data_IF_931098939523
#
_entry.id   IF_931098939523
#
_cell.length_a   1.000
_cell.length_b   1.000
_cell.length_c   1.000
_cell.angle_alpha   90.00
_cell.angle_beta   90.00
_cell.angle_gamma   90.00
#
_symmetry.space_group_name_H-M   'P 1'
#
loop_
_entity.id
_entity.type
_entity.pdbx_description
1 polymer ?
#
# COMPACT_ATOMS: atom_id res chain seq x y z
N UNK A 1 27.33 -57.82 -37.50
CA UNK A 1 26.78 -56.20 -37.85
C UNK A 1 25.72 -56.27 -37.02
N UNK A 2 25.64 -54.74 -36.07
CA UNK A 2 25.06 -54.18 -34.71
C UNK A 2 24.95 -53.02 -35.06
N UNK A 3 23.58 -52.52 -35.64
CA UNK A 3 22.78 -51.75 -35.87
C UNK A 3 22.66 -50.19 -34.75
N UNK A 4 23.49 -49.28 -34.61
CA UNK A 4 23.80 -48.68 -33.65
C UNK A 4 21.90 -47.60 -33.74
N UNK A 5 21.38 -47.65 -33.20
CA UNK A 5 20.02 -45.93 -33.84
C UNK A 5 20.43 -45.43 -32.87
N UNK A 6 20.42 -43.97 -33.39
CA UNK A 6 20.61 -42.84 -32.66
C UNK A 6 19.40 -42.40 -32.74
N UNK A 7 19.26 -41.61 -31.60
CA UNK A 7 18.05 -41.29 -31.01
C UNK A 7 18.06 -40.19 -30.52
N UNK A 8 17.94 -39.51 -31.65
CA UNK A 8 17.59 -37.50 -31.23
C UNK A 8 17.10 -36.82 -30.54
N UNK A 9 17.31 -36.25 -29.72
CA UNK A 9 16.53 -35.83 -28.79
C UNK A 9 16.66 -34.41 -28.96
N UNK A 10 15.35 -34.08 -29.59
CA UNK A 10 15.37 -32.45 -30.16
C UNK A 10 14.32 -31.99 -28.85
N UNK A 11 15.25 -30.96 -28.37
CA UNK A 11 15.04 -29.92 -27.08
C UNK A 11 14.09 -28.53 -27.82
N UNK A 12 13.16 -28.53 -27.62
CA UNK A 12 12.18 -27.82 -27.56
C UNK A 12 12.60 -27.05 -27.03
N UNK A 13 13.39 -25.56 -27.30
CA UNK A 13 13.24 -24.10 -26.33
C UNK A 13 12.14 -23.86 -26.41
N UNK A 14 11.06 -24.19 -25.30
CA UNK A 14 9.87 -22.69 -25.61
C UNK A 14 10.58 -21.82 -24.69
N UNK A 15 10.97 -20.77 -26.18
CA UNK A 15 11.18 -19.29 -25.70
C UNK A 15 9.69 -18.56 -25.12
N UNK A 16 9.63 -18.67 -24.06
CA UNK A 16 8.40 -17.64 -23.63
C UNK A 16 8.61 -16.46 -23.96
N UNK A 17 8.02 -15.92 -24.93
CA UNK A 17 7.69 -14.18 -25.06
C UNK A 17 6.92 -14.17 -24.13
N UNK A 18 7.31 -13.76 -23.00
CA UNK A 18 6.61 -13.13 -21.71
C UNK A 18 5.62 -11.84 -22.35
N UNK A 19 4.50 -12.34 -22.81
CA UNK A 19 3.45 -11.55 -23.13
C UNK A 19 2.98 -11.03 -21.74
N UNK A 20 3.34 -9.67 -21.36
CA UNK A 20 2.95 -9.13 -19.63
C UNK A 20 1.02 -9.59 -19.82
N UNK A 21 0.81 -10.87 -19.73
CA UNK A 21 -0.71 -10.86 -19.46
C UNK A 21 -1.28 -10.03 -18.50
N UNK A 22 -2.75 -9.14 -18.82
CA UNK A 22 -2.84 -8.23 -18.38
C UNK A 22 -4.18 -8.79 -16.95
N UNK A 23 -3.35 -8.18 -16.34
CA UNK A 23 -3.38 -9.12 -14.55
C UNK A 23 -4.62 -8.87 -13.66
N UNK A 24 -5.31 -7.84 -13.97
CA UNK A 24 -5.92 -7.35 -13.24
C UNK A 24 -7.43 -7.21 -13.90
N UNK A 25 -7.50 -7.57 -15.49
CA UNK A 25 -8.52 -7.63 -16.06
C UNK A 25 -9.35 -9.41 -15.98
N UNK A 26 -10.43 -8.97 -16.04
CA UNK A 26 -11.40 -10.61 -16.15
C UNK A 26 -11.56 -10.76 -17.80
N UNK A 27 -12.10 -11.52 -17.93
CA UNK A 27 -12.32 -12.41 -19.39
C UNK A 27 -12.90 -11.65 -20.34
N UNK A 28 -14.04 -10.57 -19.86
CA UNK A 28 -14.83 -9.71 -20.20
C UNK A 28 -14.23 -8.24 -20.71
N UNK A 29 -12.68 -8.49 -20.27
CA UNK A 29 -12.27 -6.97 -20.40
C UNK A 29 -12.12 -5.93 -19.41
N UNK A 30 -12.90 -6.51 -18.34
CA UNK A 30 -13.42 -5.60 -17.11
C UNK A 30 -12.18 -5.43 -16.00
N UNK A 31 -11.82 -3.82 -15.79
CA UNK A 31 -10.87 -4.37 -14.85
C UNK A 31 -11.45 -4.76 -13.11
N UNK A 32 -10.62 -5.38 -12.47
CA UNK A 32 -11.09 -5.72 -11.31
C UNK A 32 -10.37 -5.28 -10.04
N UNK A 33 -10.99 -4.69 -9.05
CA UNK A 33 -11.06 -3.87 -7.85
C UNK A 33 -11.17 -4.46 -6.73
N UNK A 34 -10.52 -5.00 -5.52
CA UNK A 34 -11.05 -5.16 -4.22
C UNK A 34 -10.89 -4.22 -2.93
N UNK A 35 -11.73 -3.44 -2.83
CA UNK A 35 -11.90 -2.64 -1.67
C UNK A 35 -11.82 -2.92 -0.02
N UNK A 36 -10.78 -3.66 -0.27
CA UNK A 36 -10.28 -3.90 1.56
C UNK A 36 -10.40 -3.43 2.37
N UNK A 37 -10.89 -3.41 3.90
CA UNK A 37 -11.35 -2.87 4.70
C UNK A 37 -10.49 -3.21 5.97
N UNK A 38 -9.66 -2.48 6.54
CA UNK A 38 -9.01 -3.01 7.94
C UNK A 38 -9.36 -2.15 8.98
N UNK A 39 -10.46 -2.49 9.45
CA UNK A 39 -10.76 -1.03 10.67
C UNK A 39 -10.14 -1.18 11.75
N UNK A 40 -9.53 -2.44 12.10
CA UNK A 40 -9.00 -2.41 13.59
C UNK A 40 -7.58 -1.89 13.38
N UNK A 41 -7.44 -0.89 14.68
CA UNK A 41 -6.71 0.15 14.69
C UNK A 41 -5.89 -0.20 16.51
N UNK A 42 -4.41 0.18 16.53
CA UNK A 42 -4.53 0.09 18.23
C UNK A 42 -5.09 0.45 19.32
N UNK A 43 -6.51 1.02 18.70
CA UNK A 43 -6.89 1.65 20.28
C UNK A 43 -8.11 1.32 19.88
N UNK A 44 -8.43 0.45 18.96
CA UNK A 44 -10.12 -0.38 18.80
C UNK A 44 -10.20 -0.57 17.28
N UNK A 45 -11.75 -0.42 16.88
CA UNK A 45 -12.26 -0.36 15.61
C UNK A 45 -12.61 1.16 15.23
N UNK A 46 -12.25 1.16 14.04
CA UNK A 46 -12.10 2.53 13.47
C UNK A 46 -13.45 2.85 12.93
N UNK A 47 -14.35 3.39 12.33
CA UNK A 47 -15.14 4.13 11.04
C UNK A 47 -14.51 4.28 10.02
N UNK A 48 -13.47 4.75 10.02
CA UNK A 48 -12.73 5.31 8.54
C UNK A 48 -12.67 4.18 7.41
N UNK A 49 -12.52 3.58 7.42
CA UNK A 49 -12.29 2.37 6.63
C UNK A 49 -14.03 1.94 5.70
N UNK A 50 -14.93 2.00 7.12
CA UNK A 50 -16.53 2.21 6.49
C UNK A 50 -16.82 3.37 5.62
N UNK A 51 -16.69 4.46 6.58
CA UNK A 51 -16.85 5.86 5.85
C UNK A 51 -16.45 6.17 3.93
N UNK A 52 -14.80 5.51 3.82
CA UNK A 52 -14.45 5.36 2.67
C UNK A 52 -15.38 4.22 1.69
N UNK A 53 -15.48 3.57 2.24
CA UNK A 53 -16.40 2.10 1.24
C UNK A 53 -17.66 2.76 1.21
N UNK A 54 -18.65 3.40 2.33
CA UNK A 54 -20.22 4.00 2.10
C UNK A 54 -19.92 5.01 1.12
N UNK A 55 -18.48 5.99 1.08
CA UNK A 55 -18.98 7.31 0.70
C UNK A 55 -18.88 7.59 -0.68
N UNK A 56 -19.32 6.26 -1.54
CA UNK A 56 -19.76 6.44 -2.62
C UNK A 56 -18.36 5.87 -3.96
N UNK A 57 -17.58 5.64 -3.56
CA UNK A 57 -16.29 4.95 -4.16
C UNK A 57 -16.66 3.83 -5.31
N UNK A 58 -17.48 2.75 -4.59
CA UNK A 58 -18.14 2.07 -5.33
C UNK A 58 -18.45 2.29 -6.53
N UNK A 59 -19.61 3.50 -6.40
CA UNK A 59 -20.50 3.42 -7.43
C UNK A 59 -19.53 4.42 -8.40
N UNK A 60 -18.83 4.99 -8.17
CA UNK A 60 -17.67 5.63 -8.85
C UNK A 60 -16.75 4.83 -9.98
N UNK A 61 -16.52 4.12 -9.46
CA UNK A 61 -15.33 2.81 -10.03
C UNK A 61 -16.43 2.07 -11.19
N UNK A 62 -17.50 1.42 -10.31
CA UNK A 62 -18.51 1.13 -11.07
C UNK A 62 -19.24 1.57 -12.44
N UNK A 63 -19.19 3.36 -12.47
CA UNK A 63 -19.41 4.13 -13.32
C UNK A 63 -18.07 4.45 -13.98
N UNK A 64 -16.94 3.90 -14.13
CA UNK A 64 -15.87 3.57 -14.94
C UNK A 64 -15.47 2.22 -15.43
N UNK A 65 -16.26 1.37 -15.40
CA UNK A 65 -16.34 -0.11 -15.97
C UNK A 65 -15.89 -0.82 -15.21
N UNK A 66 -15.19 -0.44 -14.09
CA UNK A 66 -14.84 -1.27 -12.64
C UNK A 66 -15.54 -2.35 -12.18
N UNK A 67 -15.20 -3.93 -12.12
CA UNK A 67 -16.07 -4.99 -11.31
C UNK A 67 -15.18 -4.67 -10.13
N UNK A 68 -16.12 -3.95 -8.93
CA UNK A 68 -15.98 -3.76 -7.48
C UNK A 68 -15.85 -4.88 -6.67
N UNK A 69 -15.69 -5.27 -5.73
CA UNK A 69 -15.31 -6.28 -4.46
C UNK A 69 -14.87 -5.65 -3.16
N UNK A 70 -16.26 -5.52 -2.39
CA UNK A 70 -16.10 -5.24 -1.08
C UNK A 70 -15.91 -6.20 0.05
N UNK A 71 -14.60 -5.79 0.96
CA UNK A 71 -14.08 -7.08 1.82
C UNK A 71 -13.87 -6.24 2.77
N UNK A 72 -13.74 -6.93 4.15
CA UNK A 72 -12.92 -6.70 5.34
C UNK A 72 -12.72 -7.54 6.01
N UNK A 73 -11.21 -7.52 6.99
CA UNK A 73 -10.61 -8.09 7.47
C UNK A 73 -10.84 -8.13 9.21
N UNK A 74 -11.51 -9.28 9.35
CA UNK A 74 -12.04 -9.09 10.98
C UNK A 74 -11.51 -10.12 12.08
N UNK A 75 -11.27 -9.84 13.15
CA UNK A 75 -11.01 -10.60 14.50
C UNK A 75 -12.19 -11.73 14.45
N UNK A 76 -11.17 -13.01 15.10
CA UNK A 76 -12.41 -13.96 15.28
C UNK A 76 -13.09 -13.72 16.82
N UNK A 77 -13.77 -14.06 17.45
CA UNK A 77 -14.36 -13.53 18.18
C UNK A 77 -13.43 -13.89 19.96
N UNK A 78 -12.19 -14.65 19.53
CA UNK A 78 -11.87 -15.50 20.68
C UNK A 78 -10.50 -14.63 20.36
N UNK A 79 -10.01 -14.28 19.09
CA UNK A 79 -8.77 -13.28 19.01
C UNK A 79 -8.80 -11.63 19.60
N UNK A 80 -10.75 -11.37 19.41
CA UNK A 80 -10.42 -9.86 19.87
C UNK A 80 -10.79 -10.12 21.49
N UNK A 81 -10.56 -10.91 22.22
CA UNK A 81 -10.26 -11.32 23.68
C UNK A 81 -9.09 -11.30 24.52
N UNK A 82 -8.32 -11.27 23.05
CA UNK A 82 -6.54 -11.13 23.89
C UNK A 82 -5.98 -9.80 24.24
N UNK A 83 -5.11 -9.92 24.83
CA UNK A 83 -4.68 -9.16 25.80
C UNK A 83 -3.34 -8.62 25.22
N UNK A 84 -3.82 -7.08 25.01
CA UNK A 84 -2.76 -5.86 24.41
C UNK A 84 -3.24 -5.57 23.31
N UNK A 85 -3.24 -4.74 22.71
CA UNK A 85 -3.55 -3.84 21.62
C UNK A 85 -2.97 -3.96 20.29
N UNK A 86 -1.74 -4.01 20.49
CA UNK A 86 -0.56 -4.60 19.49
C UNK A 86 -0.93 -5.78 19.18
N UNK A 87 -0.87 -7.21 20.13
CA UNK A 87 -1.11 -8.18 19.72
C UNK A 87 -2.79 -8.41 19.56
N UNK A 88 -3.76 -8.09 19.06
CA UNK A 88 -5.27 -8.04 18.68
C UNK A 88 -4.24 -7.52 16.84
N UNK A 89 -3.88 -6.14 17.01
CA UNK A 89 -3.41 -5.31 15.87
C UNK A 89 -2.91 -6.28 14.70
N UNK A 90 -1.73 -7.08 15.50
CA UNK A 90 -1.01 -8.33 14.78
C UNK A 90 -1.67 -9.27 13.81
N UNK A 91 -2.69 -10.19 14.74
CA UNK A 91 -3.37 -10.57 14.24
C UNK A 91 -4.73 -10.20 12.98
N UNK A 92 -5.63 -9.18 13.21
CA UNK A 92 -5.91 -8.23 12.36
C UNK A 92 -5.83 -8.35 11.04
N UNK A 93 -4.11 -8.03 11.68
CA UNK A 93 -2.99 -7.40 9.95
C UNK A 93 -2.81 -8.83 9.22
N UNK A 94 -2.45 -10.20 10.14
CA UNK A 94 -2.58 -11.36 9.40
C UNK A 94 -3.62 -11.95 8.62
N UNK A 95 -4.96 -11.60 9.33
CA UNK A 95 -6.28 -11.57 8.03
C UNK A 95 -6.32 -11.26 7.30
N UNK A 96 -5.84 -9.81 7.51
CA UNK A 96 -5.72 -8.68 6.29
C UNK A 96 -4.92 -8.59 5.39
N UNK A 97 -3.75 -9.67 5.83
CA UNK A 97 -2.77 -10.01 4.75
C UNK A 97 -3.13 -11.53 4.15
N UNK A 98 -3.77 -12.26 4.38
CA UNK A 98 -4.62 -13.31 4.11
C UNK A 98 -5.72 -12.65 2.58
N UNK A 99 -6.31 -11.94 3.43
CA UNK A 99 -7.53 -11.45 2.37
C UNK A 99 -6.76 -11.00 1.15
N UNK A 100 -5.54 -9.90 1.40
CA UNK A 100 -4.71 -9.25 0.19
C UNK A 100 -3.78 -10.05 -0.27
N UNK A 101 -3.61 -11.02 0.08
CA UNK A 101 -2.74 -12.09 -0.98
C UNK A 101 -3.85 -12.92 -1.77
N UNK A 102 -5.18 -13.22 -1.36
CA UNK A 102 -6.08 -13.69 -1.95
C UNK A 102 -6.36 -12.76 -3.46
N UNK A 103 -6.62 -11.52 -2.75
CA UNK A 103 -6.96 -10.49 -4.23
C UNK A 103 -6.06 -10.62 -5.64
N UNK A 104 -4.85 -10.66 -4.66
CA UNK A 104 -3.82 -10.74 -5.97
C UNK A 104 -3.44 -12.15 -6.51
N UNK A 105 -3.95 -13.37 -6.10
CA UNK A 105 -4.17 -14.11 -6.79
C UNK A 105 -5.30 -14.30 -7.80
N UNK A 106 -5.75 -14.00 -7.03
CA UNK A 106 -7.35 -13.95 -8.20
C UNK A 106 -7.98 -12.72 -9.11
N UNK A 107 -6.25 -11.97 -8.77
CA UNK A 107 -6.27 -11.00 -10.28
C UNK A 107 -7.36 -9.68 -9.86
N UNK A 108 -7.18 -9.19 -8.63
CA UNK A 108 -8.17 -8.29 -8.22
C UNK A 108 -6.64 -7.57 -7.66
N UNK A 109 -6.95 -6.10 -8.42
CA UNK A 109 -6.08 -5.09 -7.36
C UNK A 109 -6.35 -4.37 -6.33
N UNK A 110 -5.76 -4.53 -5.46
CA UNK A 110 -6.04 -4.53 -4.30
C UNK A 110 -6.18 -2.60 -3.95
N UNK A 111 -7.26 -1.90 -3.29
CA UNK A 111 -7.29 -0.77 -2.84
C UNK A 111 -7.76 -0.85 -0.97
N UNK A 112 -6.69 -0.64 -0.77
CA UNK A 112 -6.80 -0.72 0.81
C UNK A 112 -7.61 0.55 1.88
N UNK A 113 -8.26 0.10 2.77
CA UNK A 113 -9.36 1.43 3.18
C UNK A 113 -8.56 0.97 4.53
N UNK A 114 -7.98 1.56 5.39
CA UNK A 114 -7.24 1.25 6.17
C UNK A 114 -7.26 2.04 7.72
N UNK A 115 -7.97 1.49 8.19
CA UNK A 115 -8.23 2.33 10.16
C UNK A 115 -6.99 3.69 10.30
N UNK A 116 -5.74 3.04 10.37
CA UNK A 116 -4.74 4.06 10.48
C UNK A 116 -3.25 3.64 9.87
N UNK A 117 -1.75 4.07 9.59
CA UNK A 117 -1.14 3.32 9.20
C UNK A 117 -0.53 2.23 9.80
N UNK A 118 -0.75 2.02 11.46
CA UNK A 118 -0.35 0.81 11.36
C UNK A 118 -0.99 -0.04 11.12
N UNK A 119 -1.98 -0.31 10.30
CA UNK A 119 -2.54 -1.33 9.23
C UNK A 119 -1.65 -1.81 7.87
N UNK A 120 -0.66 -0.97 7.78
CA UNK A 120 0.39 -0.66 6.39
C UNK A 120 1.09 -2.27 6.14
N UNK A 121 1.39 -2.66 7.10
CA UNK A 121 2.09 -4.26 7.57
C UNK A 121 1.40 -5.30 6.99
N UNK A 122 0.46 -5.04 7.48
CA UNK A 122 -0.37 -6.74 6.82
C UNK A 122 -1.16 -6.37 5.13
N UNK A 123 -0.96 -5.11 4.81
CA UNK A 123 -1.30 -4.92 3.18
C UNK A 123 0.25 -5.44 2.71
N UNK A 124 1.31 -4.88 2.98
CA UNK A 124 2.74 -5.34 2.30
C UNK A 124 3.16 -7.02 2.41
N UNK A 125 2.47 -7.66 3.75
CA UNK A 125 2.55 -8.92 3.93
C UNK A 125 1.70 -9.80 3.01
N UNK A 126 0.50 -9.40 2.93
CA UNK A 126 -0.04 -10.01 2.14
C UNK A 126 0.33 -10.01 0.49
N UNK A 127 0.91 -8.33 -0.27
CA UNK A 127 1.62 -8.80 -1.29
C UNK A 127 2.96 -9.80 -1.49
N UNK A 128 3.85 -9.75 0.13
CA UNK A 128 4.58 -10.33 -0.17
C UNK A 128 4.52 -11.68 -0.38
N UNK A 129 3.37 -12.01 0.44
CA UNK A 129 3.20 -13.77 0.14
C UNK A 129 1.77 -13.72 -1.08
N UNK A 130 1.54 -12.95 -1.78
CA UNK A 130 0.89 -13.86 -2.62
C UNK A 130 1.29 -14.43 -4.11
N UNK A 131 2.68 -14.68 -3.94
CA UNK A 131 3.20 -15.63 -4.97
C UNK A 131 3.28 -16.83 -4.07
N UNK A 132 4.74 -18.01 -4.63
CA UNK A 132 4.75 -18.85 -4.41
C UNK A 132 5.38 -18.93 -2.67
N UNK A 133 5.32 -19.96 -1.54
CA UNK A 133 5.51 -19.25 0.00
C UNK A 133 6.84 -19.59 -0.09
N UNK A 134 7.95 -20.50 -0.87
CA UNK A 134 9.04 -20.53 -0.63
C UNK A 134 10.12 -19.39 -1.27
N UNK A 135 9.20 -18.36 -1.55
CA UNK A 135 10.21 -17.07 -2.03
C UNK A 135 9.50 -16.02 -2.13
N UNK A 136 9.22 -15.60 -1.24
CA UNK A 136 8.71 -14.20 -0.88
C UNK A 136 8.71 -12.88 -1.56
N UNK A 137 7.94 -12.11 -2.00
CA UNK A 137 7.82 -10.85 -3.12
C UNK A 137 8.86 -10.10 -2.63
N UNK A 138 9.55 -9.56 -2.65
CA UNK A 138 10.05 -8.29 -2.71
C UNK A 138 9.23 -7.11 -3.08
N UNK A 139 8.85 -6.23 -1.75
CA UNK A 139 8.28 -5.21 -1.99
C UNK A 139 8.74 -4.11 -1.73
N UNK A 140 8.35 -3.07 -2.64
CA UNK A 140 8.70 -1.50 -2.72
C UNK A 140 7.74 -0.92 -2.04
N UNK A 141 7.87 0.01 -1.42
CA UNK A 141 7.04 1.29 -0.65
C UNK A 141 7.27 2.82 -1.13
N UNK A 142 5.85 2.99 -1.67
CA UNK A 142 5.92 4.80 -1.64
C UNK A 142 5.40 5.45 -0.88
N UNK A 143 6.07 5.20 0.56
CA UNK A 143 4.91 6.19 1.15
C UNK A 143 4.83 7.35 1.51
N UNK A 144 3.42 7.85 1.26
CA UNK A 144 3.07 9.48 1.38
C UNK A 144 2.53 9.73 2.63
N UNK A 145 2.86 11.00 3.37
CA UNK A 145 2.68 11.19 4.33
C UNK A 145 3.45 12.55 4.84
N UNK A 146 3.08 13.30 6.15
CA UNK A 146 3.75 14.55 6.75
C UNK A 146 4.79 13.90 7.36
N UNK A 147 4.63 12.67 8.03
CA UNK A 147 5.43 12.04 9.01
C UNK A 147 6.51 10.91 8.59
N UNK A 148 7.92 10.50 8.80
CA UNK A 148 7.94 8.97 8.58
C UNK A 148 7.48 7.52 9.08
N UNK A 149 6.44 8.13 10.40
CA UNK A 149 6.64 6.73 10.77
C UNK A 149 7.29 6.01 10.69
N UNK A 150 8.70 6.58 11.67
CA UNK A 150 9.58 5.28 11.68
C UNK A 150 10.54 5.53 13.30
N UNK A 151 9.47 5.95 14.33
CA UNK A 151 9.75 6.17 15.37
C UNK A 151 9.91 4.48 15.90
N UNK A 152 10.93 3.71 17.09
CA UNK A 152 10.72 2.92 17.72
C UNK A 152 10.13 3.53 19.26
N UNK A 153 10.07 2.10 20.31
CA UNK A 153 9.72 2.77 21.16
C UNK A 153 10.41 3.26 22.25
N UNK A 154 12.03 3.40 21.14
CA UNK A 154 12.90 4.12 22.19
C UNK A 154 13.26 5.54 21.77
N UNK A 155 13.08 5.50 20.24
CA UNK A 155 13.09 7.27 20.27
C UNK A 155 11.28 8.19 20.08
N UNK A 156 10.20 7.50 20.21
CA UNK A 156 9.10 8.10 20.09
C UNK A 156 9.12 9.02 21.43
N UNK A 157 8.54 10.62 21.07
CA UNK A 157 8.27 11.17 21.85
C UNK A 157 6.45 11.14 22.65
N UNK A 158 5.98 10.50 22.14
CA UNK A 158 4.95 10.06 21.88
C UNK A 158 4.29 9.24 22.75
N UNK A 159 4.70 7.84 22.94
CA UNK A 159 4.57 6.36 22.72
C UNK A 159 3.62 5.65 21.68
N UNK A 160 2.82 6.84 20.80
CA UNK A 160 1.96 6.32 19.84
C UNK A 160 2.54 5.50 18.85
N UNK A 161 1.34 3.93 18.61
CA UNK A 161 2.15 3.15 17.77
C UNK A 161 1.97 3.98 16.37
N UNK A 162 0.69 4.88 16.20
CA UNK A 162 0.62 5.91 15.11
C UNK A 162 1.95 5.97 14.37
N UNK A 163 2.96 6.35 14.57
CA UNK A 163 4.68 7.07 14.71
C UNK A 163 5.35 5.39 14.22
N UNK A 164 4.69 4.41 14.52
CA UNK A 164 5.95 3.59 14.37
C UNK A 164 5.88 2.19 13.55
N UNK A 165 4.69 2.29 12.49
CA UNK A 165 4.14 1.17 11.02
C UNK A 165 5.56 0.83 10.51
N UNK A 166 6.52 2.16 9.85
CA UNK A 166 7.70 2.18 8.94
C UNK A 166 8.78 1.21 9.72
N UNK A 167 8.85 1.62 10.72
CA UNK A 167 10.05 0.86 11.55
C UNK A 167 9.52 -0.52 12.47
N UNK A 168 8.01 -1.03 12.29
CA UNK A 168 7.49 -2.54 12.47
C UNK A 168 8.21 -3.20 11.23
N UNK A 169 7.43 -2.54 10.01
CA UNK A 169 7.68 -3.24 8.85
C UNK A 169 9.30 -3.52 8.31
N UNK A 170 10.15 -2.59 8.40
CA UNK A 170 11.94 -2.77 8.71
C UNK A 170 12.34 -3.67 9.85
N UNK A 171 11.66 -4.25 10.81
CA UNK A 171 12.07 -5.15 11.74
C UNK A 171 12.80 -4.53 12.80
N UNK A 172 12.72 -2.71 12.61
CA UNK A 172 13.22 -2.09 13.92
C UNK A 172 12.79 -1.98 15.40
N UNK A 173 11.46 -2.34 15.48
CA UNK A 173 10.11 -2.31 16.50
C UNK A 173 9.37 -3.24 16.08
N UNK A 174 8.88 -3.62 17.57
CA UNK A 174 7.46 -4.67 17.40
C UNK A 174 7.52 -5.96 17.02
N UNK A 175 8.87 -6.54 17.03
CA UNK A 175 8.89 -7.86 16.58
C UNK A 175 7.91 -9.06 16.10
N UNK A 176 6.85 -9.07 17.25
CA UNK A 176 6.37 -9.87 17.57
C UNK A 176 4.77 -9.34 16.94
N UNK A 177 4.21 -8.35 16.73
CA UNK A 177 3.12 -7.88 15.88
C UNK A 177 3.39 -7.97 14.03
N UNK A 178 4.91 -7.64 13.70
CA UNK A 178 4.96 -7.60 12.45
C UNK A 178 4.67 -9.26 12.07
N UNK A 179 5.42 -10.19 13.01
CA UNK A 179 5.28 -11.93 12.75
C UNK A 179 3.33 -11.80 12.37
N UNK A 180 2.86 -11.47 13.77
CA UNK A 180 1.75 -11.82 13.39
C UNK A 180 1.04 -11.16 12.95
N UNK A 181 0.97 -10.26 12.13
CA UNK A 181 0.71 -9.48 10.88
C UNK A 181 1.46 -10.34 9.42
N UNK A 182 1.98 -11.50 9.82
CA UNK A 182 2.48 -12.18 8.52
C UNK A 182 3.69 -11.55 7.63
N UNK A 183 4.34 -10.60 8.24
CA UNK A 183 5.18 -9.67 7.71
C UNK A 183 6.69 -10.29 7.69
N UNK A 184 7.18 -11.10 6.95
CA UNK A 184 8.49 -11.66 7.44
C UNK A 184 8.91 -12.41 5.95
N UNK A 185 10.16 -12.11 5.40
CA UNK A 185 11.29 -11.04 6.33
C UNK A 185 10.49 -9.70 6.13
N UNK A 186 11.08 -9.14 6.63
CA UNK A 186 11.25 -7.25 6.80
C UNK A 186 11.34 -6.87 5.62
N UNK A 187 10.55 -5.51 5.56
CA UNK A 187 11.12 -4.99 4.15
C UNK A 187 12.69 -4.31 4.64
N UNK A 188 13.21 -4.44 3.22
CA UNK A 188 14.79 -3.74 3.46
C UNK A 188 14.17 -2.06 3.30
N UNK A 189 15.15 -1.43 3.50
CA UNK A 189 15.14 0.19 3.71
C UNK A 189 15.40 0.60 2.46
N UNK A 190 15.99 0.09 1.93
CA UNK A 190 15.94 0.84 0.43
C UNK A 190 15.36 0.64 -0.78
N UNK A 191 14.26 -0.43 -0.35
CA UNK A 191 12.95 -0.41 -0.62
C UNK A 191 12.35 0.71 -0.47
N UNK A 192 12.52 1.20 0.31
CA UNK A 192 11.39 2.23 1.16
C UNK A 192 11.76 4.02 0.26
N UNK A 193 10.59 4.84 -0.36
CA UNK A 193 10.74 5.88 -0.32
C UNK A 193 10.16 6.44 0.13
N UNK A 194 10.15 7.27 0.83
CA UNK A 194 9.14 8.58 1.80
C UNK A 194 8.94 9.76 0.77
N UNK A 195 7.58 10.50 1.02
CA UNK A 195 7.41 11.51 0.23
C UNK A 195 6.47 12.42 0.98
N UNK A 196 6.94 13.72 0.88
CA UNK A 196 5.71 14.76 1.99
C UNK A 196 6.13 14.72 3.20
N UNK A 197 7.12 14.37 3.55
CA UNK A 197 7.69 14.14 5.01
C UNK A 197 8.33 15.53 5.23
N UNK A 198 7.49 16.14 6.39
CA UNK A 198 7.69 17.57 6.62
C UNK A 198 7.60 17.98 8.55
N UNK A 199 7.34 16.67 8.97
CA UNK A 199 7.83 16.86 10.98
C UNK A 199 8.24 15.15 10.89
N UNK A 200 8.85 15.63 12.00
CA UNK A 200 9.65 14.39 12.26
C UNK A 200 10.64 14.79 13.98
N UNK A 201 10.04 13.50 14.45
CA UNK A 201 11.37 13.52 16.35
C UNK A 201 12.22 13.71 15.73
N UNK A 202 13.07 14.37 16.84
CA UNK A 202 14.84 14.15 16.49
C UNK A 202 15.52 12.86 16.64
N UNK A 203 14.88 11.99 17.30
CA UNK A 203 15.75 10.88 17.15
C UNK A 203 15.36 10.00 16.22
N UNK A 204 14.11 10.24 15.48
CA UNK A 204 13.58 9.25 14.84
C UNK A 204 14.40 10.31 13.21
N UNK A 205 14.52 11.08 13.31
CA UNK A 205 15.75 12.13 12.30
C UNK A 205 16.80 11.08 12.37
N UNK A 206 17.11 10.98 13.36
CA UNK A 206 18.62 10.07 13.69
C UNK A 206 18.60 9.08 13.13
N UNK A 207 17.19 8.50 13.44
CA UNK A 207 17.41 7.01 12.83
C UNK A 207 17.22 6.93 10.81
N UNK A 208 16.25 7.93 10.40
CA UNK A 208 16.25 8.19 9.17
C UNK A 208 17.54 8.39 8.20
N UNK A 209 18.13 9.37 8.86
CA UNK A 209 19.81 9.70 8.31
C UNK A 209 20.56 8.65 8.47
N UNK A 210 20.27 7.26 9.63
CA UNK A 210 21.15 6.39 8.92
C UNK A 210 20.49 5.33 8.39
N UNK A 211 19.38 5.64 7.54
CA UNK A 211 18.74 4.30 6.93
C UNK A 211 19.07 4.33 5.40
N UNK A 212 18.62 3.64 4.24
CA UNK A 212 19.02 3.57 2.88
C UNK A 212 17.50 4.00 2.91
N UNK A 213 16.66 4.48 3.39
CA UNK A 213 15.57 5.45 2.74
C UNK A 213 15.56 6.42 1.83
N UNK A 214 14.86 6.34 0.57
CA UNK A 214 15.04 7.78 0.02
C UNK A 214 13.81 8.62 0.15
N UNK A 215 14.34 9.94 -0.23
CA UNK A 215 12.95 11.05 0.09
C UNK A 215 12.41 12.07 -0.94
N UNK A 216 11.54 12.28 -0.95
CA UNK A 216 10.56 13.23 -2.03
C UNK A 216 10.53 14.34 -1.33
N UNK A 217 10.42 15.48 -1.78
CA UNK A 217 9.87 16.90 -1.13
C UNK A 217 8.35 16.89 -1.22
N UNK A 218 7.87 17.54 -1.05
CA UNK A 218 6.37 18.15 -1.57
C UNK A 218 6.29 18.78 -2.68
N UNK A 219 7.47 19.38 -2.99
CA UNK A 219 7.33 20.00 -3.78
C UNK A 219 7.94 19.04 -5.78
N UNK A 220 8.39 17.92 -4.94
CA UNK A 220 8.65 16.80 -6.23
C UNK A 220 7.38 15.99 -6.24
N UNK A 221 6.39 16.13 -5.52
CA UNK A 221 5.14 15.40 -5.56
C UNK A 221 3.19 16.10 -6.07
N UNK A 222 4.32 18.04 -6.02
CA UNK A 222 2.91 18.73 -6.40
C UNK A 222 3.21 19.08 -8.24
N UNK A 223 4.50 18.77 -8.48
CA UNK A 223 5.12 18.99 -9.73
C UNK A 223 5.49 17.78 -10.22
N UNK A 224 5.76 16.76 -9.75
CA UNK A 224 5.65 15.32 -10.54
C UNK A 224 7.01 15.72 -11.06
N UNK A 225 8.19 16.22 -10.61
CA UNK A 225 9.32 16.11 -10.99
C UNK A 225 10.26 15.41 -11.47
N UNK A 226 11.07 15.30 -12.22
CA UNK A 226 12.13 14.08 -12.66
C UNK A 226 11.87 13.20 -11.35
N UNK A 227 12.80 13.90 -10.16
CA UNK A 227 12.93 12.73 -8.50
C UNK A 227 12.00 11.69 -8.40
N UNK A 228 10.68 11.88 -8.79
CA UNK A 228 9.89 10.74 -8.74
C UNK A 228 9.72 10.04 -9.45
N UNK A 229 10.38 10.21 -10.57
CA UNK A 229 9.49 8.74 -11.45
C UNK A 229 11.82 8.48 -11.33
N UNK A 230 12.63 8.82 -11.09
CA UNK A 230 13.87 8.05 -11.24
C UNK A 230 13.77 7.48 -9.27
N UNK A 231 12.91 7.85 -8.83
CA UNK A 231 12.82 6.93 -6.89
C UNK A 231 12.18 5.83 -7.51
N UNK A 232 11.04 5.61 -8.74
CA UNK A 232 10.11 4.86 -9.27
C UNK A 232 10.76 3.85 -10.24
N UNK A 233 11.58 4.26 -11.09
CA UNK A 233 12.50 3.53 -11.77
C UNK A 233 13.33 2.66 -11.00
N UNK A 234 13.96 3.13 -9.87
CA UNK A 234 14.61 2.69 -8.62
C UNK A 234 14.36 1.36 -8.38
N UNK A 235 12.58 1.96 -7.58
CA UNK A 235 12.16 0.49 -7.19
C UNK A 235 11.90 -0.05 -7.93
N UNK A 236 11.59 0.15 -9.50
CA UNK A 236 11.05 -0.76 -10.42
C UNK A 236 12.30 -1.84 -10.56
N UNK A 237 13.21 -1.49 -10.52
CA UNK A 237 14.55 -2.44 -10.93
C UNK A 237 14.54 -3.23 -9.58
N UNK A 238 14.73 -2.96 -8.22
CA UNK A 238 15.15 -3.37 -7.19
C UNK A 238 13.63 -4.04 -6.29
N UNK A 239 12.80 -4.28 -6.71
CA UNK A 239 11.53 -5.02 -6.33
C UNK A 239 10.99 -5.88 -7.65
N UNK A 240 10.00 -6.50 -6.99
CA UNK A 240 9.13 -7.43 -7.91
C UNK A 240 7.52 -6.73 -7.84
N UNK A 241 7.10 -6.14 -6.77
CA UNK A 241 6.15 -5.02 -6.65
C UNK A 241 6.60 -4.02 -5.95
N UNK A 242 5.26 -2.85 -6.01
CA UNK A 242 5.26 -1.70 -5.42
C UNK A 242 3.80 -1.08 -4.55
N UNK A 243 3.95 -0.80 -3.60
CA UNK A 243 2.98 -0.73 -2.61
C UNK A 243 2.77 1.40 -2.66
N UNK A 244 1.87 1.89 -2.43
CA UNK A 244 1.64 3.11 -2.38
C UNK A 244 0.73 3.06 -1.32
N UNK A 245 1.61 3.49 -0.07
CA UNK A 245 0.67 4.85 1.05
C UNK A 245 0.38 5.53 1.47
N UNK A 246 -0.61 5.62 1.27
CA UNK A 246 -1.28 7.05 1.98
C UNK A 246 -1.71 7.59 2.78
N UNK A 247 -1.09 8.04 4.06
CA UNK A 247 -1.67 8.94 5.36
C UNK A 247 -2.37 10.70 4.71
N UNK A 248 -3.73 10.35 5.08
CA UNK A 248 -4.60 11.29 4.88
C UNK A 248 -3.96 13.27 5.20
N UNK A 249 -3.21 12.99 6.34
CA UNK A 249 -2.28 14.19 6.66
C UNK A 249 -1.60 14.62 6.03
N UNK A 250 -0.74 13.70 4.70
CA UNK A 250 0.00 14.39 3.55
C UNK A 250 -0.37 15.48 2.55
N UNK A 251 -1.75 15.73 3.28
CA UNK A 251 -2.73 16.62 2.20
C UNK A 251 -2.71 18.04 2.92
N UNK A 252 -2.82 19.50 2.30
CA UNK A 252 -2.87 20.44 2.70
C UNK A 252 -3.94 20.20 3.55
N UNK A 253 -3.47 20.70 5.15
CA UNK A 253 -4.42 20.75 6.11
C UNK A 253 -6.33 21.62 5.63
N UNK A 254 -6.45 22.35 4.32
CA UNK A 254 -7.83 22.25 4.14
C UNK A 254 -8.61 21.61 3.80
N UNK A 255 -7.58 20.14 3.29
CA UNK A 255 -8.78 18.67 2.38
C UNK A 255 -8.75 18.51 3.83
N UNK A 256 -8.36 18.52 4.88
CA UNK A 256 -8.13 17.36 6.23
C UNK A 256 -8.37 17.64 7.81
N UNK A 257 -9.31 19.02 7.79
CA UNK A 257 -9.46 19.80 8.31
C UNK A 257 -9.81 19.13 9.74
N UNK A 258 -10.55 18.00 10.26
CA UNK A 258 -10.75 17.29 11.26
C UNK A 258 -9.43 16.55 11.39
N UNK A 259 -8.47 16.31 10.85
CA UNK A 259 -7.42 15.17 11.03
C UNK A 259 -6.49 15.95 12.57
N UNK A 260 -6.69 14.70 13.33
CA UNK A 260 -5.63 15.56 14.29
C UNK A 260 -3.87 15.88 14.25
N UNK A 261 -3.36 15.33 13.46
CA UNK A 261 -1.97 15.72 13.21
C UNK A 261 -1.73 16.31 11.76
N UNK A 262 -2.25 17.21 11.43
CA UNK A 262 -1.87 18.47 10.51
C UNK A 262 -1.23 18.78 10.75
N UNK A 263 -0.37 18.79 9.15
CA UNK A 263 1.07 19.29 9.18
C UNK A 263 0.87 20.80 8.12
N UNK A 264 1.62 21.58 7.81
CA UNK A 264 1.32 22.82 6.79
C UNK A 264 2.14 22.59 5.56
N UNK A 265 1.43 23.47 4.36
CA UNK A 265 2.13 22.78 3.36
C UNK A 265 2.21 21.71 2.45
N UNK A 266 1.21 20.64 2.72
CA UNK A 266 1.01 19.64 1.80
C UNK A 266 0.25 19.41 0.61
N UNK A 267 -0.10 18.85 -0.29
CA UNK A 267 0.24 19.00 -1.85
C UNK A 267 -1.31 18.77 -1.35
N UNK A 268 -2.10 19.16 -2.80
CA UNK A 268 -3.46 19.00 -2.75
C UNK A 268 -4.07 17.35 -3.09
N UNK A 269 -4.92 17.18 -2.76
CA UNK A 269 -5.30 15.90 -3.48
C UNK A 269 -5.39 15.90 -5.02
N UNK A 270 -5.68 17.36 -5.59
CA UNK A 270 -5.89 17.06 -6.99
C UNK A 270 -4.58 16.76 -7.48
N UNK A 271 -3.33 17.81 -6.68
CA UNK A 271 -2.19 17.13 -7.34
C UNK A 271 -2.14 15.60 -6.87
N UNK A 272 -2.20 15.17 -6.05
CA UNK A 272 -1.79 13.67 -5.84
C UNK A 272 -2.23 13.16 -6.89
N UNK A 273 -3.78 13.50 -7.16
CA UNK A 273 -4.87 12.50 -8.27
C UNK A 273 -3.79 12.40 -9.77
N UNK A 274 -3.52 13.72 -9.77
CA UNK A 274 -2.55 13.71 -11.14
C UNK A 274 -0.92 12.74 -11.27
N UNK A 275 -0.65 12.98 -9.75
CA UNK A 275 0.07 11.96 -10.14
C UNK A 275 -0.08 10.26 -10.09
N UNK A 276 -1.05 10.26 -9.24
CA UNK A 276 -1.21 8.57 -9.31
C UNK A 276 -1.50 8.40 -10.54
N UNK A 277 -2.46 9.10 -11.17
CA UNK A 277 -3.00 8.58 -12.74
C UNK A 277 -1.85 8.49 -13.27
N UNK A 278 -1.09 9.11 -13.40
CA UNK A 278 0.71 8.95 -14.32
C UNK A 278 1.22 8.03 -14.00
N UNK A 279 1.51 7.75 -12.51
CA UNK A 279 2.50 6.87 -12.21
C UNK A 279 1.79 5.04 -12.33
N UNK A 280 0.55 5.09 -12.09
CA UNK A 280 -0.13 3.89 -12.06
C UNK A 280 -0.71 3.49 -13.55
N UNK A 281 -0.42 4.56 -14.49
CA UNK A 281 -0.69 3.81 -15.88
C UNK A 281 1.03 3.52 -16.44
N UNK A 282 1.93 4.27 -16.10
CA UNK A 282 3.27 4.00 -15.94
C UNK A 282 4.02 2.74 -15.56
N UNK A 283 3.82 2.82 -14.11
CA UNK A 283 4.33 1.64 -13.36
C UNK A 283 3.41 0.05 -13.41
N UNK A 284 4.24 -0.44 -13.90
CA UNK A 284 2.89 -2.26 -13.84
C UNK A 284 3.21 -2.89 -12.42
N UNK A 285 4.57 -2.28 -11.51
CA UNK A 285 4.80 -3.23 -10.68
C UNK A 285 3.91 -2.62 -9.58
N UNK A 286 2.99 -1.27 -9.33
CA UNK A 286 2.47 -0.65 -8.61
C UNK A 286 0.92 -1.78 -8.59
N UNK A 287 0.97 -2.72 -7.27
CA UNK A 287 0.00 -3.93 -7.37
C UNK A 287 -0.76 -3.19 -6.33
N UNK A 288 -0.86 -2.01 -5.06
CA UNK A 288 -2.00 -2.02 -4.31
C UNK A 288 -1.67 -0.64 -3.76
N UNK A 289 -2.86 -0.26 -3.46
CA UNK A 289 -2.62 1.49 -2.66
C UNK A 289 -3.63 1.01 -1.75
N UNK A 290 -3.19 1.86 -0.61
CA UNK A 290 -3.66 2.05 1.09
C UNK A 290 -3.93 4.06 1.33
N UNK A 291 -5.16 3.59 1.79
CA UNK A 291 -5.44 4.92 2.25
C UNK A 291 -5.61 4.89 4.02
N UNK A 292 -4.79 5.68 4.85
CA UNK A 292 -4.87 5.66 6.05
C UNK A 292 -5.67 7.08 6.50
N UNK A 293 -6.06 6.93 8.12
CA UNK A 293 -6.44 7.87 8.71
C UNK A 293 -6.93 9.08 8.52
N UNK A 294 -8.42 8.45 7.42
CA UNK A 294 -9.50 9.42 7.20
C UNK A 294 -9.94 10.25 8.60
N UNK A 295 -9.95 11.05 8.53
CA UNK A 295 -10.70 12.18 9.59
C UNK A 295 -11.98 11.47 10.15
N UNK A 296 -12.09 11.54 11.50
CA UNK A 296 -13.26 10.91 12.20
C UNK A 296 -14.77 11.84 11.78
N UNK A 297 -14.50 13.52 11.86
CA UNK A 297 -15.26 14.72 11.78
C UNK A 297 -14.85 14.88 9.98
N UNK A 298 -15.76 15.34 9.21
CA UNK A 298 -15.07 15.53 7.88
C UNK A 298 -16.09 16.41 7.43
N UNK A 299 -15.76 17.84 7.70
CA UNK A 299 -17.28 19.09 8.20
C UNK A 299 -16.92 19.30 5.84
N UNK A 300 -18.19 19.41 5.90
CA UNK A 300 -18.33 19.60 4.13
C UNK A 300 -17.84 18.32 3.21
N UNK A 301 -17.56 17.27 4.06
CA UNK A 301 -17.37 15.99 2.85
C UNK A 301 -15.80 16.00 2.25
N UNK A 302 -15.15 17.32 2.54
CA UNK A 302 -13.83 17.33 2.13
C UNK A 302 -12.67 16.11 1.96
N UNK A 303 -12.32 15.59 2.90
CA UNK A 303 -11.72 14.39 3.26
C UNK A 303 -12.01 13.33 2.70
N UNK A 304 -13.38 13.17 2.26
CA UNK A 304 -13.86 12.07 1.65
C UNK A 304 -13.65 12.12 0.49
N UNK A 305 -14.35 13.49 -0.35
CA UNK A 305 -14.23 13.72 -1.49
C UNK A 305 -12.55 13.85 -2.51
N UNK A 306 -11.84 14.33 -1.39
CA UNK A 306 -10.25 14.05 -1.47
C UNK A 306 -9.80 12.19 -1.61
N UNK A 307 -10.18 11.48 -0.93
CA UNK A 307 -10.01 10.12 -1.19
C UNK A 307 -10.81 9.87 -2.14
N UNK A 308 -11.99 9.82 -2.65
CA UNK A 308 -12.91 9.37 -3.88
C UNK A 308 -11.60 9.76 -5.01
N UNK A 309 -11.28 11.49 -5.30
CA UNK A 309 -10.71 11.62 -6.09
C UNK A 309 -9.29 10.56 -6.57
N UNK A 310 -8.47 11.12 -5.41
CA UNK A 310 -7.44 9.83 -5.49
C UNK A 310 -7.56 8.65 -5.50
N UNK A 311 -8.70 7.89 -5.39
CA UNK A 311 -8.61 6.38 -5.83
C UNK A 311 -9.00 5.86 -7.07
N UNK A 312 -10.27 7.00 -7.25
CA UNK A 312 -10.23 7.07 -8.51
C UNK A 312 -9.56 7.04 -9.96
N UNK A 313 -8.32 8.20 -9.49
CA UNK A 313 -7.19 8.54 -10.67
C UNK A 313 -6.38 7.67 -10.50
N UNK A 314 -6.26 6.88 -9.14
CA UNK A 314 -4.62 5.38 -9.35
C UNK A 314 -6.05 4.64 -9.97
N UNK A 315 -6.74 4.53 -9.89
CA UNK A 315 -7.85 3.16 -10.70
C UNK A 315 -8.24 3.85 -12.32
N UNK A 316 -7.86 4.70 -12.88
CA UNK A 316 -8.25 5.21 -14.37
C UNK A 316 -6.23 4.77 -14.85
N UNK A 317 -5.36 5.30 -13.84
CA UNK A 317 -4.15 4.95 -14.47
C UNK A 317 -4.02 3.65 -14.66
N UNK A 318 -3.99 2.36 -13.44
CA UNK A 318 -4.51 1.31 -13.98
C UNK A 318 -5.15 0.52 -15.31
N UNK A 319 -6.28 1.21 -14.74
CA UNK A 319 -7.35 0.59 -16.02
C UNK A 319 -6.27 0.91 -17.61
N UNK A 320 -5.90 2.36 -17.58
CA UNK A 320 -5.19 2.70 -19.25
C UNK A 320 -4.10 1.72 -19.24
N UNK A 321 -3.66 1.20 -18.14
CA UNK A 321 -2.25 0.46 -18.13
C UNK A 321 -2.62 -0.96 -18.74
N UNK A 322 -3.79 -1.42 -17.89
CA UNK A 322 -3.63 -3.16 -18.43
C UNK A 322 -4.53 -2.78 -19.82
N UNK A 323 -5.35 -1.23 -20.33
CA UNK A 323 -5.90 -1.73 -21.77
C UNK A 323 -4.72 -1.70 -22.82
N UNK A 324 -3.31 -1.43 -22.53
CA UNK A 324 -2.44 -1.25 -23.59
C UNK A 324 -1.04 -2.80 -23.25
N UNK A 325 -1.92 -3.69 -22.70
CA UNK A 325 -1.14 -4.62 -22.64
C UNK A 325 -1.59 -6.12 -23.03
#
# INVERSE_FOLDING_TARGET
MRRTTALALTIFLLASTGTHAQRYTSADGRLRVALSKQPFSPTGVSSGPNTMANGGIQQILEGMGVTVRIQEAALTSNENTEYGAWKRLGMALGHFSDLVAQNEREGYFTVGLLATCPSMPGLVAGLQHSGPRRNPIKIGMLWLDAHPDFNTPETTRSGSLGGMPVAVATGRALQRMRLDAHLDPPLNDRYIVMGGVRLTDPLEQELLDHSSIQQLSVDDLRNMTPAVFAQLDRLSRLTDKIYVHIDMDVLDPREVMGHGNKVPNGPSSEQLARLFETIFKRYDKISAIGFATIPSTDEGGLSLAAVNRMIAAAIRGVKAREQHH
#
